data_IF_883068681226
#
_entry.id   IF_883068681226
#
_cell.length_a   1.000
_cell.length_b   1.000
_cell.length_c   1.000
_cell.angle_alpha   90.00
_cell.angle_beta   90.00
_cell.angle_gamma   90.00
#
_symmetry.space_group_name_H-M   'P 1'
#
loop_
_entity.id
_entity.type
_entity.pdbx_description
1 polymer ?
#
# COMPACT_ATOMS: atom_id res chain seq x y z
N UNK A 1 -9.36 14.05 20.65
CA UNK A 1 -8.87 13.67 18.94
C UNK A 1 -10.05 13.58 18.08
N UNK A 2 -10.59 14.90 17.52
CA UNK A 2 -11.27 14.99 16.56
C UNK A 2 -10.78 13.82 14.96
N UNK A 3 -11.68 12.48 15.02
CA UNK A 3 -11.10 11.84 14.18
C UNK A 3 -12.18 12.55 12.38
N UNK A 4 -11.31 12.97 11.71
CA UNK A 4 -12.18 12.97 10.45
C UNK A 4 -11.67 11.82 9.06
N UNK A 5 -13.25 11.96 8.57
CA UNK A 5 -13.61 10.99 7.69
C UNK A 5 -13.41 11.41 6.48
N UNK A 6 -12.61 11.18 5.51
CA UNK A 6 -12.69 10.94 3.84
C UNK A 6 -12.74 10.22 3.15
N UNK A 7 -14.37 10.82 2.24
CA UNK A 7 -14.23 9.80 1.29
C UNK A 7 -13.70 9.61 0.10
N UNK A 8 -13.53 8.24 -0.70
CA UNK A 8 -12.75 8.53 -1.79
C UNK A 8 -13.26 8.75 -2.95
N UNK A 9 -13.32 10.06 -4.13
CA UNK A 9 -13.51 10.25 -5.47
C UNK A 9 -14.57 9.45 -6.04
N UNK A 10 -13.61 8.32 -6.33
CA UNK A 10 -14.30 7.17 -7.19
C UNK A 10 -15.61 6.26 -6.25
N UNK A 11 -15.64 6.63 -4.86
CA UNK A 11 -16.73 5.57 -4.03
C UNK A 11 -16.90 5.90 -2.56
N UNK A 12 -18.02 6.19 -2.33
CA UNK A 12 -19.07 6.62 -1.48
C UNK A 12 -18.79 5.70 -0.83
N UNK A 13 -18.51 4.77 -0.85
CA UNK A 13 -18.08 3.17 0.24
C UNK A 13 -16.89 3.01 0.45
N UNK A 14 -16.03 4.16 0.26
CA UNK A 14 -14.49 3.56 0.49
C UNK A 14 -14.13 5.11 1.05
N UNK A 15 -14.04 4.95 2.55
CA UNK A 15 -13.17 6.36 3.71
C UNK A 15 -12.64 5.60 4.28
N UNK A 16 -10.88 6.13 4.45
CA UNK A 16 -10.12 6.89 5.46
C UNK A 16 -10.39 7.31 6.66
N UNK A 17 -9.84 7.45 7.68
CA UNK A 17 -9.72 7.92 8.76
C UNK A 17 -8.92 8.84 9.39
N UNK A 18 -8.81 9.99 9.88
CA UNK A 18 -7.63 10.61 10.06
C UNK A 18 -7.83 11.27 11.21
N UNK A 19 -6.72 11.11 11.98
CA UNK A 19 -6.29 11.27 13.48
C UNK A 19 -5.30 11.83 13.48
N UNK A 20 -6.15 13.69 13.79
CA UNK A 20 -4.63 14.56 13.79
C UNK A 20 -3.92 14.58 15.27
N UNK A 21 -2.67 14.72 15.22
CA UNK A 21 -1.74 14.41 16.21
C UNK A 21 -0.50 14.17 15.48
N UNK A 22 0.62 13.91 16.70
CA UNK A 22 2.19 13.25 16.20
C UNK A 22 2.25 12.13 16.78
N UNK A 23 2.76 11.60 15.23
CA UNK A 23 2.79 10.12 15.01
C UNK A 23 4.73 9.98 14.47
N UNK A 24 5.16 8.43 15.01
CA UNK A 24 6.20 8.44 14.30
C UNK A 24 6.05 6.84 13.99
N UNK A 25 6.58 7.12 12.46
CA UNK A 25 7.10 6.18 10.96
C UNK A 25 8.18 5.45 11.66
N UNK A 26 8.56 4.62 10.71
CA UNK A 26 9.94 4.26 10.74
C UNK A 26 10.90 5.12 9.87
N UNK A 27 10.68 6.20 9.67
CA UNK A 27 11.08 6.96 8.88
C UNK A 27 10.70 8.17 8.56
N UNK A 28 9.44 8.61 9.26
CA UNK A 28 8.96 10.29 8.85
C UNK A 28 8.23 10.47 10.72
N UNK A 29 7.97 11.74 10.89
CA UNK A 29 6.86 12.11 11.55
C UNK A 29 5.88 12.29 10.59
N UNK A 30 4.68 12.24 11.17
CA UNK A 30 3.43 12.49 10.96
C UNK A 30 2.69 13.69 11.82
N UNK A 31 1.98 14.19 11.07
CA UNK A 31 0.42 14.93 11.82
C UNK A 31 -0.42 14.38 12.12
N UNK A 32 -0.97 13.47 11.53
CA UNK A 32 -2.41 12.41 11.21
C UNK A 32 -1.89 10.81 10.95
N UNK A 33 -2.48 10.41 12.16
CA UNK A 33 -2.46 8.99 11.62
C UNK A 33 -3.81 8.45 10.47
N UNK A 34 -3.18 8.01 9.53
CA UNK A 34 -4.21 7.31 8.41
C UNK A 34 -4.38 5.83 8.92
N UNK A 35 -5.75 5.66 9.06
CA UNK A 35 -6.66 4.24 9.63
C UNK A 35 -7.36 4.33 8.52
N UNK A 36 -6.86 2.88 8.19
CA UNK A 36 -7.65 2.01 7.16
C UNK A 36 -7.70 0.91 7.23
N UNK A 37 -7.92 0.36 8.33
CA UNK A 37 -7.89 -0.99 9.29
C UNK A 37 -9.24 -1.40 8.56
N UNK A 38 -10.39 -0.92 8.29
CA UNK A 38 -12.09 -1.10 7.91
C UNK A 38 -11.54 -1.50 6.31
N UNK A 39 -10.48 -0.62 5.64
CA UNK A 39 -10.61 -0.97 4.05
C UNK A 39 -9.50 -2.60 3.68
N UNK A 40 -8.82 -2.97 5.24
CA UNK A 40 -8.15 -4.07 4.50
C UNK A 40 -8.83 -5.21 5.16
N UNK A 41 -9.69 -4.98 6.39
CA UNK A 41 -10.77 -6.09 6.60
C UNK A 41 -11.50 -6.34 6.90
N UNK A 42 -13.01 -5.97 6.07
CA UNK A 42 -13.92 -5.47 6.03
C UNK A 42 -13.63 -5.81 4.23
N UNK A 43 -14.91 -7.13 3.81
CA UNK A 43 -15.15 -7.65 3.31
C UNK A 43 -15.52 -6.76 1.65
N UNK A 44 -16.87 -5.84 1.95
CA UNK A 44 -17.21 -4.80 1.37
C UNK A 44 -16.46 -3.53 0.84
N UNK A 45 -15.96 -3.36 1.97
CA UNK A 45 -14.96 -2.64 1.45
C UNK A 45 -14.00 -3.01 1.07
N UNK A 46 -12.65 -3.79 0.96
CA UNK A 46 -11.78 -4.53 0.68
C UNK A 46 -12.08 -4.47 -0.39
N UNK A 47 -13.54 -5.12 -0.99
CA UNK A 47 -13.68 -5.45 -2.28
C UNK A 47 -14.01 -4.31 -3.37
N UNK A 48 -14.11 -2.98 -2.66
CA UNK A 48 -14.73 -1.91 -3.66
C UNK A 48 -13.34 -0.87 -3.35
N UNK A 49 -12.21 -1.16 -2.82
CA UNK A 49 -10.86 -0.87 -2.70
C UNK A 49 -10.28 -1.28 -3.63
N UNK A 50 -10.30 -2.51 -4.63
CA UNK A 50 -9.54 -3.16 -4.84
C UNK A 50 -10.48 -2.84 -6.77
N UNK A 51 -11.34 -3.38 -6.85
CA UNK A 51 -11.88 -2.56 -7.55
C UNK A 51 -11.74 -0.74 -8.38
N UNK A 52 -11.57 0.12 -7.46
CA UNK A 52 -11.01 1.67 -7.96
C UNK A 52 -9.64 1.48 -8.08
N UNK A 53 -8.68 0.51 -7.24
CA UNK A 53 -7.26 0.38 -8.04
C UNK A 53 -7.37 -0.22 -8.75
N UNK A 54 -8.07 -1.22 -9.47
CA UNK A 54 -7.85 -2.04 -11.08
C UNK A 54 -7.79 -0.96 -11.66
N UNK A 55 -9.24 -0.03 -11.93
CA UNK A 55 -9.27 1.03 -12.59
C UNK A 55 -8.48 1.58 -12.78
N UNK A 56 -7.60 2.26 -11.49
CA UNK A 56 -6.25 3.29 -11.97
C UNK A 56 -5.40 2.58 -12.37
N UNK A 57 -5.20 1.23 -12.52
CA UNK A 57 -3.91 0.45 -12.57
C UNK A 57 -4.16 0.32 -14.43
N UNK A 58 -5.21 0.23 -14.58
CA UNK A 58 -5.97 0.55 -16.07
C UNK A 58 -4.73 -1.09 -16.45
N UNK A 59 -4.75 -0.97 -18.01
CA UNK A 59 -4.33 -2.11 -18.42
C UNK A 59 -2.44 -2.48 -18.65
N UNK A 60 -2.47 -3.40 -17.76
CA UNK A 60 -0.98 -4.38 -18.04
C UNK A 60 -0.70 -5.90 -18.78
N UNK A 61 -0.18 -5.27 -19.25
CA UNK A 61 0.04 -7.16 -20.56
C UNK A 61 -0.06 -8.46 -19.67
N UNK A 62 0.36 -8.87 -18.40
CA UNK A 62 0.50 -9.95 -17.67
C UNK A 62 -0.09 -9.19 -16.24
N UNK A 63 -0.46 -10.16 -15.40
CA UNK A 63 -0.53 -10.21 -13.81
C UNK A 63 -0.81 -11.93 -13.60
N UNK A 64 0.66 -12.41 -12.85
CA UNK A 64 0.89 -13.83 -12.37
C UNK A 64 0.89 -13.80 -10.49
N UNK A 65 1.04 -12.57 -9.95
CA UNK A 65 1.41 -12.16 -8.56
C UNK A 65 1.26 -11.19 -8.38
N UNK A 66 0.25 -11.05 -6.93
CA UNK A 66 0.39 -9.82 -6.03
C UNK A 66 1.07 -10.08 -5.15
N UNK A 67 2.05 -9.02 -4.55
CA UNK A 67 2.48 -8.91 -3.68
C UNK A 67 2.13 -8.09 -2.84
N UNK A 68 1.39 -8.61 -1.51
CA UNK A 68 0.44 -7.93 -0.38
C UNK A 68 1.70 -7.54 1.33
N UNK A 69 1.84 -6.13 0.86
CA UNK A 69 2.85 -5.52 1.94
C UNK A 69 1.28 -5.27 3.12
N UNK A 70 2.14 -4.94 4.48
CA UNK A 70 1.65 -4.50 5.51
C UNK A 70 -0.35 -4.97 5.65
N UNK A 71 -0.68 -6.07 5.43
CA UNK A 71 -2.01 -7.00 5.84
C UNK A 71 -2.82 -7.12 4.82
N UNK A 72 -2.63 -6.34 3.73
CA UNK A 72 -3.56 -6.13 2.47
C UNK A 72 -3.76 -7.00 1.44
N UNK A 73 -3.86 -8.48 2.11
CA UNK A 73 -4.44 -9.63 1.53
C UNK A 73 -5.33 -10.18 1.29
N UNK A 74 -5.92 -9.37 2.13
CA UNK A 74 -7.67 -9.24 1.17
C UNK A 74 -8.06 -8.42 0.27
N UNK A 75 -7.29 -7.47 0.12
CA UNK A 75 -7.76 -6.41 -1.32
C UNK A 75 -6.86 -6.95 -2.06
N UNK A 76 -5.51 -7.64 -2.11
CA UNK A 76 -5.00 -8.50 -3.02
C UNK A 76 -6.04 -9.51 -3.90
N UNK A 77 -6.41 -10.31 -2.79
CA UNK A 77 -7.38 -11.76 -3.77
C UNK A 77 -8.91 -10.84 -4.47
N UNK A 78 -9.02 -9.48 -3.94
CA UNK A 78 -10.23 -9.34 -4.72
C UNK A 78 -9.42 -8.40 -6.19
N UNK A 79 -8.50 -7.60 -5.68
CA UNK A 79 -7.47 -7.39 -6.83
C UNK A 79 -7.06 -8.33 -8.04
N UNK A 80 -6.55 -9.38 -7.34
CA UNK A 80 -6.54 -10.60 -8.53
C UNK A 80 -7.97 -11.33 -9.21
N UNK A 81 -8.77 -11.09 -8.39
CA UNK A 81 -10.03 -11.83 -9.08
C UNK A 81 -10.72 -10.33 -9.80
N UNK A 82 -10.35 -9.38 -9.81
CA UNK A 82 -10.53 -7.96 -10.75
C UNK A 82 -10.15 -8.41 -12.17
N UNK A 83 -8.67 -8.74 -11.88
CA UNK A 83 -7.62 -9.05 -12.99
C UNK A 83 -8.05 -9.95 -13.61
N UNK A 84 -8.72 -11.29 -13.27
CA UNK A 84 -9.03 -12.60 -13.91
C UNK A 84 -10.43 -12.42 -14.43
N UNK A 85 -11.52 -11.55 -14.16
CA UNK A 85 -12.71 -10.92 -14.74
C UNK A 85 -12.32 -10.28 -16.08
N UNK A 86 -11.24 -9.78 -16.03
CA UNK A 86 -10.94 -8.73 -17.32
C UNK A 86 -11.51 -9.46 -18.78
N UNK A 87 -11.77 -8.22 -19.65
CA UNK A 87 -12.15 -8.68 -20.76
C UNK A 87 -11.49 -9.60 -21.77
N UNK A 88 -12.21 -10.24 -22.62
CA UNK A 88 -11.76 -11.02 -23.83
C UNK A 88 -10.59 -10.62 -24.45
N UNK A 89 -9.72 -9.77 -23.96
CA UNK A 89 -8.71 -9.29 -24.37
C UNK A 89 -7.40 -9.78 -22.81
N UNK A 90 -7.78 -10.49 -22.20
CA UNK A 90 -6.80 -10.17 -21.28
C UNK A 90 -6.19 -11.64 -21.24
N UNK A 91 -4.43 -11.92 -21.93
CA UNK A 91 -3.68 -13.08 -21.56
C UNK A 91 -3.43 -13.82 -20.48
N UNK A 92 -4.55 -13.52 -19.48
CA UNK A 92 -3.95 -14.29 -18.19
C UNK A 92 -5.56 -14.99 -18.28
N UNK A 93 -6.36 -15.84 -19.25
CA UNK A 93 -7.28 -16.47 -19.34
C UNK A 93 -7.17 -17.88 -18.79
N UNK A 94 -5.79 -18.68 -18.65
CA UNK A 94 -5.66 -19.99 -18.39
C UNK A 94 -4.78 -20.00 -16.97
N UNK A 95 -4.25 -18.97 -16.70
CA UNK A 95 -3.63 -19.10 -14.77
C UNK A 95 -4.24 -18.23 -14.17
N UNK A 96 -4.02 -18.86 -12.92
CA UNK A 96 -4.30 -18.65 -11.86
C UNK A 96 -3.63 -17.78 -11.57
N UNK A 97 -4.03 -16.33 -10.49
CA UNK A 97 -3.34 -15.18 -9.80
C UNK A 97 -2.23 -15.56 -8.67
N UNK A 98 -1.41 -15.42 -8.29
CA UNK A 98 -1.23 -15.99 -6.79
C UNK A 98 -1.36 -14.33 -5.73
N UNK A 99 -1.68 -14.45 -4.85
CA UNK A 99 -1.32 -13.66 -4.12
C UNK A 99 -0.65 -13.99 -3.15
N UNK A 100 0.43 -13.23 -2.57
CA UNK A 100 1.53 -13.56 -1.52
C UNK A 100 1.75 -12.69 -0.42
N UNK A 101 2.28 -13.24 0.57
CA UNK A 101 3.08 -11.82 1.27
C UNK A 101 3.97 -12.16 1.96
N UNK A 102 5.66 -11.28 1.53
CA UNK A 102 6.90 -11.66 2.13
C UNK A 102 6.88 -11.44 3.52
N UNK A 103 8.09 -12.31 4.16
CA UNK A 103 8.39 -12.12 5.12
C UNK A 103 9.28 -10.69 5.48
N UNK A 104 9.61 -9.92 6.57
CA UNK A 104 10.91 -8.74 6.64
C UNK A 104 12.06 -9.59 7.43
N UNK A 105 13.04 -9.11 6.96
CA UNK A 105 13.95 -9.36 7.52
C UNK A 105 14.52 -8.04 8.63
N UNK A 106 15.50 -8.72 9.33
CA UNK A 106 15.79 -7.53 10.26
C UNK A 106 16.05 -5.90 9.94
N UNK A 107 16.71 -6.01 8.40
CA UNK A 107 17.04 -5.06 7.82
C UNK A 107 16.32 -4.25 6.67
N UNK A 108 14.85 -5.06 7.04
CA UNK A 108 13.57 -4.68 6.57
C UNK A 108 13.90 -4.50 4.78
N UNK A 109 14.59 -5.83 4.47
CA UNK A 109 14.21 -6.94 3.47
C UNK A 109 13.48 -7.82 3.01
N UNK A 110 12.93 -7.92 2.34
CA UNK A 110 11.98 -8.94 1.72
C UNK A 110 12.33 -10.17 1.88
N UNK A 111 12.05 -11.02 2.22
CA UNK A 111 12.13 -12.40 2.25
C UNK A 111 11.34 -13.56 1.73
N UNK A 112 11.20 -14.33 0.21
CA UNK A 112 10.74 -15.31 0.16
C UNK A 112 11.12 -16.54 0.67
N UNK A 113 10.12 -17.76 0.97
CA UNK A 113 10.75 -18.67 1.49
C UNK A 113 10.86 -19.32 0.15
N UNK A 114 11.79 -20.75 -0.07
CA UNK A 114 11.82 -21.35 -1.26
C UNK A 114 10.37 -22.08 -1.52
N UNK A 115 9.63 -22.27 -0.97
CA UNK A 115 8.10 -22.30 -1.62
C UNK A 115 7.11 -21.29 -1.94
N UNK A 116 7.63 -20.31 -1.67
CA UNK A 116 7.03 -18.76 -2.43
C UNK A 116 7.59 -18.98 -3.39
N UNK A 117 9.26 -18.62 -3.61
CA UNK A 117 10.14 -18.25 -4.91
C UNK A 117 9.40 -18.48 -6.36
N UNK A 118 8.94 -19.60 -6.74
CA UNK A 118 8.38 -19.75 -7.81
C UNK A 118 7.07 -18.82 -8.36
N UNK A 119 6.22 -18.52 -6.95
CA UNK A 119 5.52 -17.43 -7.67
C UNK A 119 6.34 -15.80 -7.76
N UNK A 120 7.25 -16.02 -7.67
CA UNK A 120 8.17 -14.69 -7.36
C UNK A 120 9.00 -14.43 -9.18
N UNK A 121 9.54 -15.71 -9.03
CA UNK A 121 10.88 -16.12 -10.19
C UNK A 121 10.27 -15.80 -11.89
N UNK A 122 10.65 -15.12 -12.16
CA UNK A 122 10.09 -15.11 -13.73
C UNK A 122 8.45 -14.56 -13.93
N UNK A 123 8.05 -14.52 -12.98
CA UNK A 123 6.47 -13.92 -12.73
C UNK A 123 5.98 -11.93 -12.89
N UNK A 124 5.18 -11.65 -13.83
CA UNK A 124 4.72 -10.50 -13.66
C UNK A 124 3.89 -10.08 -12.42
N UNK A 125 4.76 -9.18 -11.70
CA UNK A 125 4.19 -9.05 -10.20
C UNK A 125 3.52 -7.33 -10.38
N UNK A 126 2.23 -7.32 -9.57
CA UNK A 126 1.85 -6.42 -8.73
C UNK A 126 2.30 -6.18 -7.41
N UNK A 127 2.78 -5.13 -6.92
CA UNK A 127 3.35 -4.94 -5.62
C UNK A 127 2.02 -3.74 -4.98
N UNK A 128 1.03 -4.50 -3.92
CA UNK A 128 0.20 -3.78 -3.05
C UNK A 128 0.45 -3.30 -1.77
N UNK A 129 0.81 -2.26 -1.46
CA UNK A 129 1.00 -1.73 0.07
C UNK A 129 -0.24 -1.16 0.88
N UNK A 130 -0.39 -0.48 1.89
CA UNK A 130 -1.46 -0.44 2.42
C UNK A 130 -1.38 1.60 2.52
N UNK A 131 -0.52 2.11 3.33
CA UNK A 131 0.19 3.42 2.92
C UNK A 131 1.34 3.84 3.16
N UNK A 132 1.79 4.81 2.31
CA UNK A 132 2.94 4.95 1.58
C UNK A 132 3.58 6.49 2.14
N UNK A 133 4.12 6.60 2.97
CA UNK A 133 5.06 8.40 3.33
C UNK A 133 5.85 8.45 2.53
N UNK A 134 7.22 7.63 2.57
CA UNK A 134 8.16 8.38 2.02
C UNK A 134 8.74 7.93 0.85
N UNK A 135 8.13 6.30 0.71
CA UNK A 135 8.54 5.66 -1.09
C UNK A 135 9.29 4.81 -0.08
N UNK A 136 10.49 4.72 0.62
CA UNK A 136 11.55 3.98 1.11
C UNK A 136 10.97 2.82 0.76
N UNK A 137 9.94 2.28 1.35
CA UNK A 137 9.19 0.92 1.85
C UNK A 137 8.90 0.28 0.21
N UNK A 138 8.97 1.09 -0.67
CA UNK A 138 8.40 0.61 -1.99
C UNK A 138 9.34 0.32 -2.26
N UNK A 139 10.56 1.29 -2.52
CA UNK A 139 12.00 1.30 -3.25
C UNK A 139 12.65 0.06 -3.01
N UNK A 140 12.58 -0.15 -1.45
CA UNK A 140 13.38 -1.58 -0.74
C UNK A 140 12.19 -2.94 -1.52
N UNK A 141 11.14 -2.95 -1.58
CA UNK A 141 9.89 -3.88 -1.80
C UNK A 141 10.31 -4.28 -3.43
N UNK A 142 10.54 -3.55 -4.47
CA UNK A 142 11.28 -3.00 -5.77
C UNK A 142 12.08 -4.27 -5.95
N UNK A 143 13.49 -3.62 -4.78
CA UNK A 143 14.31 -4.39 -5.28
C UNK A 143 14.61 -5.71 -4.89
N UNK A 144 13.47 -6.20 -3.71
CA UNK A 144 13.58 -7.36 -3.40
C UNK A 144 12.80 -8.22 -4.68
N UNK A 145 11.87 -7.73 -5.52
CA UNK A 145 11.14 -8.41 -6.25
C UNK A 145 11.83 -8.78 -7.04
N UNK A 146 12.68 -7.71 -7.52
CA UNK A 146 13.62 -8.36 -8.68
C UNK A 146 15.11 -8.78 -8.49
N UNK A 147 15.51 -9.32 -7.42
CA UNK A 147 16.44 -9.96 -6.61
C UNK A 147 15.72 -11.48 -6.81
N UNK A 148 14.21 -11.19 -6.47
CA UNK A 148 14.02 -12.85 -6.85
C UNK A 148 13.55 -13.12 -8.16
N UNK A 149 13.41 -12.11 -8.85
CA UNK A 149 13.59 -12.70 -10.37
C UNK A 149 12.04 -12.39 -10.73
N UNK A 150 11.35 -11.51 -9.81
CA UNK A 150 9.82 -11.15 -10.66
C UNK A 150 10.02 -9.78 -11.27
N UNK A 151 9.28 -9.47 -12.08
CA UNK A 151 9.02 -8.54 -13.03
C UNK A 151 7.58 -7.66 -12.38
N UNK A 152 8.08 -6.30 -12.17
CA UNK A 152 7.31 -5.42 -11.37
C UNK A 152 6.54 -5.19 -12.86
N UNK A 153 4.99 -5.28 -12.96
CA UNK A 153 4.31 -4.49 -13.83
C UNK A 153 3.20 -3.15 -13.13
N UNK A 154 2.92 -3.22 -11.80
CA UNK A 154 2.31 -1.61 -11.23
C UNK A 154 2.68 -2.03 -9.55
N UNK A 155 2.40 -0.77 -9.26
CA UNK A 155 2.58 0.10 -7.79
C UNK A 155 1.39 0.06 -7.52
N UNK A 156 0.93 -0.29 -6.28
CA UNK A 156 -0.70 0.11 -5.55
C UNK A 156 -0.64 0.18 -4.16
N UNK A 157 -1.19 1.30 -3.72
CA UNK A 157 -1.23 1.59 -2.45
C UNK A 157 -3.02 2.26 -2.20
N UNK A 158 -3.23 2.19 -0.67
CA UNK A 158 -4.50 2.63 -0.42
C UNK A 158 -4.61 3.93 -0.54
N UNK A 159 -3.60 4.33 0.41
CA UNK A 159 -2.90 5.87 0.54
C UNK A 159 -1.50 6.26 0.47
N UNK A 160 -1.14 6.81 -0.55
CA UNK A 160 0.30 7.11 -0.74
C UNK A 160 0.31 8.99 -0.69
N UNK A 161 1.33 9.38 -0.02
CA UNK A 161 2.36 10.58 -0.42
C UNK A 161 2.78 10.51 -1.90
N UNK A 162 3.29 9.60 -2.24
CA UNK A 162 4.50 9.59 -3.36
C UNK A 162 3.89 9.24 -4.53
N UNK A 163 4.11 10.02 -5.66
CA UNK A 163 3.10 9.78 -6.78
C UNK A 163 4.13 8.89 -8.09
N UNK A 164 5.00 8.48 -7.98
CA UNK A 164 6.06 7.96 -8.49
C UNK A 164 7.15 7.13 -7.55
N UNK A 165 7.98 6.30 -8.17
CA UNK A 165 9.11 5.38 -7.39
C UNK A 165 9.37 4.46 -8.13
N UNK A 166 10.95 4.74 -8.57
CA UNK A 166 11.58 4.52 -9.47
C UNK A 166 11.48 4.28 -10.42
N UNK A 167 10.94 4.76 -11.09
CA UNK A 167 10.38 4.87 -12.44
C UNK A 167 8.80 4.28 -12.53
N UNK A 168 7.88 4.02 -11.84
CA UNK A 168 6.40 3.35 -11.23
C UNK A 168 5.96 4.61 -11.16
N UNK A 169 4.92 4.59 -11.55
CA UNK A 169 3.38 5.46 -10.94
C UNK A 169 3.34 4.86 -9.67
N UNK A 170 2.82 5.10 -8.94
CA UNK A 170 2.27 4.67 -7.49
C UNK A 170 0.79 4.75 -7.61
N UNK A 171 -0.38 3.86 -8.11
CA UNK A 171 -1.62 4.15 -8.41
C UNK A 171 -2.23 4.09 -6.52
N UNK A 172 -2.70 4.87 -6.45
CA UNK A 172 -3.20 5.34 -4.64
C UNK A 172 -5.02 5.53 -5.06
N UNK A 173 -5.74 4.68 -4.13
CA UNK A 173 -7.24 5.13 -3.87
C UNK A 173 -7.51 7.04 -3.05
N UNK A 174 -6.31 6.97 -2.14
CA UNK A 174 -5.97 8.13 -1.74
C UNK A 174 -4.49 8.78 -1.40
N UNK A 175 -4.37 10.19 -2.23
CA UNK A 175 -2.90 10.96 -2.22
C UNK A 175 -3.19 11.42 -1.17
N UNK A 176 -1.93 12.30 -0.37
CA UNK A 176 -1.58 12.94 0.94
C UNK A 176 -2.71 14.51 0.08
N UNK A 177 -2.43 14.42 -1.10
CA UNK A 177 -3.23 16.06 -1.71
C UNK A 177 -4.92 16.26 -1.48
N UNK A 178 -5.45 15.13 -1.37
CA UNK A 178 -6.86 14.62 -0.95
C UNK A 178 -7.07 14.96 0.39
N UNK A 179 -5.80 14.88 1.59
CA UNK A 179 -6.24 15.16 2.45
C UNK A 179 -5.89 16.41 3.29
N UNK A 180 -6.40 17.65 3.14
CA UNK A 180 -6.26 19.32 3.52
C UNK A 180 -5.31 19.03 4.90
N UNK A 181 -4.01 19.61 4.53
CA UNK A 181 -3.32 19.55 6.32
C UNK A 181 -2.39 18.54 6.26
N UNK A 182 -2.00 17.45 5.81
CA UNK A 182 -1.31 16.44 5.69
C UNK A 182 -0.18 16.69 5.56
N UNK A 183 0.86 16.73 6.71
CA UNK A 183 2.38 16.65 6.01
C UNK A 183 3.09 15.66 6.72
N UNK A 184 3.97 14.96 6.45
CA UNK A 184 5.16 14.81 7.20
C UNK A 184 6.27 14.70 7.15
N UNK A 185 7.19 14.59 7.82
CA UNK A 185 8.30 15.35 8.50
C UNK A 185 9.39 14.51 8.65
N UNK A 186 10.92 14.67 8.49
CA UNK A 186 11.79 14.69 9.43
C UNK A 186 11.91 14.60 11.08
N UNK A 187 12.26 13.44 11.51
CA UNK A 187 12.46 13.61 12.68
C UNK A 187 13.15 15.37 13.30
N UNK A 188 14.21 15.57 12.52
CA UNK A 188 14.52 17.01 12.45
C UNK A 188 13.86 17.80 12.30
N UNK A 189 13.05 18.07 11.73
CA UNK A 189 12.34 19.27 10.71
C UNK A 189 10.99 19.03 11.51
N UNK A 190 10.63 17.99 11.73
CA UNK A 190 9.53 18.25 12.91
C UNK A 190 8.91 19.44 13.82
N UNK A 191 7.59 19.95 13.56
CA UNK A 191 7.62 21.18 14.20
C UNK A 191 6.74 20.99 15.57
N UNK A 192 6.17 19.79 15.38
CA UNK A 192 5.61 18.94 17.15
C UNK A 192 7.77 18.79 17.81
N UNK A 193 7.99 18.62 17.22
CA UNK A 193 9.66 18.26 18.29
C UNK A 193 9.98 19.47 18.16
N UNK A 194 10.07 20.54 17.60
CA UNK A 194 11.01 21.90 17.69
C UNK A 194 10.06 22.36 19.00
N UNK A 195 8.43 22.13 19.14
CA UNK A 195 8.03 22.97 20.37
C UNK A 195 7.88 22.21 21.51
N UNK A 196 8.67 20.48 21.29
CA UNK A 196 8.62 19.57 22.28
C UNK A 196 7.33 18.55 23.13
N UNK A 197 6.28 18.83 21.80
CA UNK A 197 5.38 17.77 21.99
C UNK A 197 5.63 16.18 21.52
N UNK A 198 5.17 16.11 22.92
CA UNK A 198 5.37 14.57 22.75
C UNK A 198 4.74 13.46 21.52
N UNK A 199 5.15 12.27 21.60
CA UNK A 199 4.14 11.40 20.07
C UNK A 199 3.04 11.19 21.25
N UNK A 200 2.22 11.00 20.50
CA UNK A 200 0.87 10.20 20.56
C UNK A 200 1.32 8.82 20.38
N UNK A 201 1.39 7.80 19.54
CA UNK A 201 2.05 6.74 19.24
C UNK A 201 2.76 6.28 18.06
N UNK A 202 3.32 5.28 17.74
CA UNK A 202 4.66 4.84 16.52
C UNK A 202 3.21 3.88 16.01
N UNK A 203 3.65 4.16 14.48
CA UNK A 203 2.95 3.70 13.30
C UNK A 203 3.67 3.00 12.24
N UNK A 204 2.97 2.15 11.87
CA UNK A 204 2.96 1.28 11.02
C UNK A 204 1.94 0.62 9.87
N UNK A 205 2.50 0.43 8.77
CA UNK A 205 1.45 0.21 7.98
C UNK A 205 0.09 -0.93 8.61
N UNK A 206 0.40 -1.48 10.01
CA UNK A 206 -0.38 -2.49 10.50
C UNK A 206 -0.94 -2.13 11.31
N UNK A 207 -1.06 -0.48 11.58
CA UNK A 207 -1.39 0.04 12.82
C UNK A 207 -0.87 1.45 13.65
N UNK A 208 -1.32 0.54 14.86
CA UNK A 208 -0.84 2.03 15.90
C UNK A 208 -0.22 1.60 17.15
N UNK A 209 0.35 2.14 18.23
CA UNK A 209 0.58 1.71 19.38
C UNK A 209 1.06 2.70 20.61
N UNK A 210 -0.16 2.75 21.21
CA UNK A 210 0.23 4.48 22.14
C UNK A 210 1.10 4.22 22.88
N UNK A 211 2.13 5.31 23.32
CA UNK A 211 3.58 5.46 24.02
C UNK A 211 2.96 5.22 25.58
#
# INVERSE_FOLDING_TARGET
SRMVKFYSKESNMVAIHAIPGHFATSHSHINYYIDITSLKTRIQEAKEVARVLHQKIGRVSYVDTIVCMDGTEVIGAFLAEEFEKGDMASTNRHETIYVVSPEMNSNNQLLFRDNIKPSIAGKHVILLSASTTTGKTIHRSLEGIRYYGGVTEAVASVFSTVNEMDGFQVHAVFHAEDLPGYAAYTAQDCPFCKKGIKLDAVVNGFGYSKL
#
